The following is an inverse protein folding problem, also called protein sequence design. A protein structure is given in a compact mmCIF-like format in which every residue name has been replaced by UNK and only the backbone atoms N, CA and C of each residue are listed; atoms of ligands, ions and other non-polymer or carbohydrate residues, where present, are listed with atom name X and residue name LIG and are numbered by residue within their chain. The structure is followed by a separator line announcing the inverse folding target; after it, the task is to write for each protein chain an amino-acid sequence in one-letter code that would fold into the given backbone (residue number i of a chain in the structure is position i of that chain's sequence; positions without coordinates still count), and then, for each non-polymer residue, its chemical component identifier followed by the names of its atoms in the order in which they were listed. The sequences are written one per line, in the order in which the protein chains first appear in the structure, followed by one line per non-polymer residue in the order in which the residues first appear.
data_IF_744490246114
#
_entry.id   IF_744490246114
#
_cell.length_a   1.000
_cell.length_b   1.000
_cell.length_c   1.000
_cell.angle_alpha   90.00
_cell.angle_beta   90.00
_cell.angle_gamma   90.00
#
_symmetry.space_group_name_H-M   'P 1'
#
loop_
_entity.id
_entity.type
_entity.pdbx_description
1 polymer ?
2 polymer ?
3 water ?
#
loop_
_entity_poly.entity_id
_entity_poly.type
_entity_poly.pdbx_seq_one_letter_code
_entity_poly.pdbx_strand_id
2 'polyribonucleotide' 'CACACACA' ?
#
# COMPACT_ATOMS: atom_id res chain seq x y z
N UNK A 1 1.83 4.77 -13.58
CA UNK A 1 0.57 4.41 -12.96
C UNK A 1 0.82 3.49 -11.76
N UNK A 2 -0.17 3.36 -10.89
CA UNK A 2 -0.02 2.55 -9.67
C UNK A 2 -0.76 1.23 -9.77
N UNK A 3 -0.47 0.49 -10.84
CA UNK A 3 -1.08 -0.82 -11.06
C UNK A 3 -0.11 -1.96 -10.78
N UNK A 4 1.13 -1.65 -10.38
CA UNK A 4 2.19 -2.63 -10.14
C UNK A 4 2.23 -3.03 -8.67
N UNK A 5 2.30 -4.33 -8.42
CA UNK A 5 2.30 -4.88 -7.08
C UNK A 5 3.64 -5.52 -6.74
N UNK A 6 4.06 -5.35 -5.49
CA UNK A 6 5.13 -6.10 -4.88
C UNK A 6 4.50 -7.12 -3.93
N UNK A 7 5.00 -8.35 -3.98
CA UNK A 7 4.49 -9.42 -3.13
C UNK A 7 5.66 -9.92 -2.32
N UNK A 8 5.59 -9.75 -1.00
CA UNK A 8 6.73 -9.97 -0.12
C UNK A 8 6.47 -11.09 0.88
N UNK A 9 7.53 -11.49 1.57
CA UNK A 9 7.45 -12.50 2.62
C UNK A 9 7.00 -13.85 2.05
N UNK A 10 7.44 -14.16 0.84
CA UNK A 10 7.07 -15.42 0.23
C UNK A 10 7.93 -16.55 0.79
N UNK A 11 7.38 -17.76 0.75
CA UNK A 11 8.10 -18.96 1.17
C UNK A 11 9.18 -19.30 0.15
N UNK A 12 10.03 -20.25 0.51
CA UNK A 12 11.14 -20.57 -0.36
C UNK A 12 10.75 -21.54 -1.47
N UNK A 13 9.50 -22.00 -1.48
CA UNK A 13 8.98 -22.81 -2.59
C UNK A 13 7.72 -22.22 -3.22
N UNK A 14 7.33 -20.99 -2.87
CA UNK A 14 6.19 -20.36 -3.52
C UNK A 14 6.52 -20.09 -4.99
N UNK A 15 5.63 -20.50 -5.88
CA UNK A 15 5.86 -20.36 -7.30
C UNK A 15 4.71 -19.63 -7.97
N UNK A 16 4.83 -19.36 -9.27
CA UNK A 16 3.76 -18.62 -9.96
C UNK A 16 2.40 -19.27 -9.83
N UNK A 17 2.34 -20.61 -9.83
CA UNK A 17 1.04 -21.26 -9.71
C UNK A 17 0.40 -20.97 -8.36
N UNK A 18 1.20 -20.99 -7.29
CA UNK A 18 0.69 -20.64 -5.97
C UNK A 18 0.09 -19.24 -5.97
N UNK A 19 0.83 -18.27 -6.50
CA UNK A 19 0.36 -16.89 -6.53
C UNK A 19 -0.85 -16.75 -7.44
N UNK A 20 -0.84 -17.43 -8.58
CA UNK A 20 -1.99 -17.39 -9.47
C UNK A 20 -3.25 -17.82 -8.73
N UNK A 21 -3.15 -18.88 -7.92
CA UNK A 21 -4.32 -19.39 -7.20
C UNK A 21 -4.74 -18.46 -6.07
N UNK A 22 -3.79 -17.74 -5.46
CA UNK A 22 -4.15 -16.77 -4.43
C UNK A 22 -4.97 -15.64 -5.03
N UNK A 23 -4.54 -15.11 -6.18
CA UNK A 23 -5.24 -13.98 -6.79
C UNK A 23 -6.55 -14.40 -7.45
N UNK A 24 -6.62 -15.64 -7.95
CA UNK A 24 -7.88 -16.16 -8.46
C UNK A 24 -8.92 -16.24 -7.35
N UNK A 25 -8.55 -16.82 -6.21
CA UNK A 25 -9.50 -17.02 -5.13
C UNK A 25 -10.05 -15.71 -4.58
N UNK A 26 -9.28 -14.62 -4.65
CA UNK A 26 -9.77 -13.31 -4.24
C UNK A 26 -10.31 -12.51 -5.42
N UNK A 27 -10.37 -13.13 -6.59
CA UNK A 27 -11.00 -12.55 -7.77
C UNK A 27 -10.35 -11.22 -8.15
N UNK A 28 -9.02 -11.19 -8.13
CA UNK A 28 -8.26 -10.05 -8.64
C UNK A 28 -7.72 -10.44 -10.01
N UNK A 29 -8.16 -9.81 -11.08
CA UNK A 29 -7.50 -10.00 -12.37
C UNK A 29 -6.09 -9.41 -12.37
N UNK A 30 -5.20 -10.03 -13.14
CA UNK A 30 -3.89 -9.46 -13.35
C UNK A 30 -3.66 -9.30 -14.84
N UNK A 31 -2.80 -8.35 -15.19
CA UNK A 31 -2.58 -7.95 -16.57
C UNK A 31 -1.33 -8.58 -17.16
N UNK A 32 -0.62 -9.38 -16.38
CA UNK A 32 0.61 -9.98 -16.83
C UNK A 32 0.96 -11.15 -15.95
N UNK A 33 2.14 -11.70 -16.16
CA UNK A 33 2.56 -12.88 -15.40
C UNK A 33 3.11 -12.50 -14.04
N UNK A 34 3.10 -13.47 -13.13
CA UNK A 34 3.82 -13.31 -11.87
C UNK A 34 5.31 -13.54 -12.12
N UNK A 35 6.13 -12.58 -11.74
CA UNK A 35 7.59 -12.71 -11.79
C UNK A 35 8.08 -13.02 -10.38
N UNK A 36 8.45 -14.27 -10.13
CA UNK A 36 8.83 -14.73 -8.80
C UNK A 36 10.35 -14.74 -8.67
N UNK A 37 10.87 -14.06 -7.66
CA UNK A 37 12.28 -14.00 -7.34
C UNK A 37 12.52 -14.87 -6.09
N UNK A 38 13.50 -14.49 -5.27
CA UNK A 38 13.87 -15.22 -4.06
C UNK A 38 13.20 -14.52 -2.87
N UNK A 39 12.09 -15.07 -2.41
CA UNK A 39 11.37 -14.50 -1.29
C UNK A 39 10.36 -13.42 -1.65
N UNK A 40 10.24 -13.05 -2.92
CA UNK A 40 9.32 -11.99 -3.31
C UNK A 40 8.94 -12.15 -4.77
N UNK A 41 7.90 -11.42 -5.19
CA UNK A 41 7.42 -11.50 -6.56
C UNK A 41 6.81 -10.17 -6.95
N UNK A 42 6.51 -10.03 -8.25
CA UNK A 42 5.84 -8.86 -8.80
C UNK A 42 4.72 -9.32 -9.72
N UNK A 43 3.66 -8.52 -9.78
CA UNK A 43 2.59 -8.74 -10.75
C UNK A 43 1.92 -7.39 -11.04
N UNK A 44 1.39 -7.24 -12.25
CA UNK A 44 0.64 -6.05 -12.65
C UNK A 44 -0.85 -6.34 -12.60
N UNK A 45 -1.62 -5.43 -12.02
CA UNK A 45 -3.07 -5.46 -12.16
C UNK A 45 -3.48 -4.58 -13.34
N UNK A 46 -4.72 -4.72 -13.83
CA UNK A 46 -5.11 -3.96 -15.04
C UNK A 46 -5.20 -2.45 -14.84
N UNK A 47 -5.41 -1.97 -13.61
CA UNK A 47 -5.51 -0.54 -13.33
C UNK A 47 -5.25 -0.32 -11.85
N UNK A 48 -5.38 0.94 -11.42
CA UNK A 48 -5.04 1.29 -10.05
C UNK A 48 -6.06 0.75 -9.05
N UNK A 49 -7.33 0.73 -9.42
CA UNK A 49 -8.35 0.29 -8.47
C UNK A 49 -8.24 -1.18 -8.12
N UNK A 50 -7.83 -2.01 -9.08
CA UNK A 50 -7.64 -3.43 -8.78
C UNK A 50 -6.42 -3.65 -7.88
N UNK A 51 -5.33 -2.94 -8.17
CA UNK A 51 -4.13 -3.06 -7.36
C UNK A 51 -4.44 -2.75 -5.91
N UNK A 52 -5.15 -1.64 -5.66
CA UNK A 52 -5.53 -1.30 -4.29
C UNK A 52 -6.43 -2.37 -3.69
N UNK A 53 -7.37 -2.90 -4.48
CA UNK A 53 -8.20 -4.00 -4.00
C UNK A 53 -7.36 -5.16 -3.51
N UNK A 54 -6.29 -5.49 -4.25
CA UNK A 54 -5.45 -6.62 -3.85
C UNK A 54 -4.72 -6.32 -2.55
N UNK A 55 -4.16 -5.12 -2.46
CA UNK A 55 -3.46 -4.71 -1.24
C UNK A 55 -4.41 -4.82 -0.05
N UNK A 56 -5.58 -4.18 -0.16
CA UNK A 56 -6.50 -4.14 0.96
C UNK A 56 -7.01 -5.53 1.31
N UNK A 57 -7.15 -6.41 0.32
CA UNK A 57 -7.66 -7.76 0.55
C UNK A 57 -6.61 -8.72 1.09
N UNK A 58 -5.35 -8.62 0.63
CA UNK A 58 -4.36 -9.65 0.88
C UNK A 58 -3.28 -9.26 1.88
N UNK A 59 -2.86 -8.00 1.88
CA UNK A 59 -1.64 -7.66 2.60
C UNK A 59 -1.84 -7.78 4.09
N UNK A 60 -1.01 -8.60 4.73
CA UNK A 60 -1.11 -8.85 6.15
C UNK A 60 -2.21 -9.80 6.54
N UNK A 61 -3.00 -10.30 5.58
CA UNK A 61 -4.18 -11.10 5.87
C UNK A 61 -4.07 -12.51 5.32
N UNK A 62 -3.64 -12.68 4.06
CA UNK A 62 -3.55 -14.00 3.43
C UNK A 62 -2.27 -14.73 3.81
N UNK A 63 -2.41 -15.97 4.26
CA UNK A 63 -1.26 -16.81 4.57
C UNK A 63 -1.05 -17.80 3.43
N UNK A 64 0.20 -17.91 2.97
CA UNK A 64 0.57 -18.85 1.91
C UNK A 64 1.77 -19.64 2.39
N UNK A 65 1.65 -20.97 2.41
CA UNK A 65 2.68 -21.84 2.98
C UNK A 65 3.00 -21.43 4.41
N UNK A 66 1.98 -21.00 5.14
CA UNK A 66 2.15 -20.63 6.52
C UNK A 66 2.88 -19.33 6.76
N UNK A 67 2.90 -18.41 5.79
CA UNK A 67 3.48 -17.09 5.97
C UNK A 67 2.48 -16.04 5.50
N UNK A 68 2.24 -14.99 6.29
CA UNK A 68 1.40 -13.89 5.81
C UNK A 68 2.06 -13.16 4.65
N UNK A 69 1.30 -12.95 3.58
CA UNK A 69 1.83 -12.28 2.40
C UNK A 69 1.86 -10.78 2.64
N UNK A 70 2.90 -10.12 2.14
CA UNK A 70 2.87 -8.67 1.98
C UNK A 70 2.50 -8.40 0.54
N UNK A 71 1.47 -7.59 0.33
CA UNK A 71 1.07 -7.13 -0.99
C UNK A 71 1.03 -5.62 -0.92
N UNK A 72 1.90 -4.96 -1.68
CA UNK A 72 2.04 -3.52 -1.58
C UNK A 72 2.31 -2.95 -2.96
N UNK A 73 2.10 -1.64 -3.11
CA UNK A 73 2.50 -0.98 -4.34
C UNK A 73 3.98 -1.21 -4.56
N UNK A 74 4.35 -1.61 -5.77
CA UNK A 74 5.76 -1.71 -6.09
C UNK A 74 6.29 -0.30 -6.32
N UNK A 75 7.33 0.08 -5.58
CA UNK A 75 7.91 1.39 -5.68
C UNK A 75 9.42 1.23 -5.88
N UNK A 76 9.98 1.72 -6.98
CA UNK A 76 11.45 1.71 -7.12
C UNK A 76 12.10 2.39 -5.92
N UNK A 77 13.23 1.83 -5.47
CA UNK A 77 13.95 2.37 -4.31
C UNK A 77 14.13 3.88 -4.41
N UNK A 78 14.67 4.34 -5.54
CA UNK A 78 15.00 5.76 -5.67
C UNK A 78 13.77 6.65 -5.80
N UNK A 79 12.56 6.09 -5.84
CA UNK A 79 11.34 6.89 -5.90
C UNK A 79 10.59 6.89 -4.57
N UNK A 80 11.22 6.43 -3.50
CA UNK A 80 10.68 6.57 -2.16
C UNK A 80 11.17 7.91 -1.64
N UNK A 81 10.36 8.95 -1.82
CA UNK A 81 10.81 10.29 -1.47
C UNK A 81 9.71 10.98 -0.67
N UNK A 82 8.86 11.76 -1.34
CA UNK A 82 7.91 12.61 -0.62
C UNK A 82 6.53 12.00 -0.47
N UNK A 83 6.21 10.93 -1.17
CA UNK A 83 4.82 10.54 -1.35
C UNK A 83 4.51 9.25 -0.61
N UNK A 84 3.35 9.25 0.05
CA UNK A 84 2.85 8.11 0.81
C UNK A 84 1.38 7.88 0.50
N UNK A 85 0.96 6.65 0.74
CA UNK A 85 -0.45 6.31 0.75
C UNK A 85 -0.81 5.82 2.14
N UNK A 86 -1.95 6.30 2.65
CA UNK A 86 -2.46 5.93 3.97
C UNK A 86 -3.76 5.16 3.78
N UNK A 87 -3.82 3.96 4.37
CA UNK A 87 -4.95 3.03 4.25
C UNK A 87 -5.56 2.78 5.62
N UNK A 88 -6.75 2.17 5.62
CA UNK A 88 -7.44 1.79 6.86
C UNK A 88 -7.86 3.01 7.66
N UNK A 89 -8.16 4.11 6.97
CA UNK A 89 -8.60 5.33 7.67
C UNK A 89 -10.03 5.13 8.15
N UNK A 90 -10.37 5.52 9.37
CA UNK A 90 -11.74 5.31 9.87
C UNK A 90 -12.77 5.94 8.95
N UNK A 91 -13.88 5.24 8.71
CA UNK A 91 -14.86 5.73 7.72
C UNK A 91 -15.38 7.13 7.99
N UNK A 92 -15.47 7.56 9.25
CA UNK A 92 -16.07 8.86 9.54
C UNK A 92 -15.07 9.83 10.15
N UNK A 93 -13.78 9.60 9.96
CA UNK A 93 -12.77 10.51 10.48
C UNK A 93 -12.83 11.83 9.71
N UNK A 94 -13.06 12.93 10.43
CA UNK A 94 -13.08 14.23 9.78
C UNK A 94 -11.72 14.54 9.19
N UNK A 95 -11.71 15.17 8.02
CA UNK A 95 -10.45 15.48 7.37
C UNK A 95 -9.57 16.37 8.23
N UNK A 96 -10.17 17.28 9.01
CA UNK A 96 -9.40 18.16 9.90
C UNK A 96 -8.62 17.36 10.93
N UNK A 97 -9.20 16.27 11.41
CA UNK A 97 -8.49 15.46 12.39
C UNK A 97 -7.33 14.74 11.72
N UNK A 98 -7.56 14.15 10.55
CA UNK A 98 -6.46 13.56 9.80
C UNK A 98 -5.36 14.58 9.55
N UNK A 99 -5.74 15.79 9.12
CA UNK A 99 -4.75 16.83 8.86
C UNK A 99 -3.94 17.15 10.12
N UNK A 100 -4.58 17.13 11.29
CA UNK A 100 -3.88 17.44 12.53
C UNK A 100 -2.84 16.39 12.87
N UNK A 101 -2.97 15.17 12.34
CA UNK A 101 -1.92 14.16 12.45
C UNK A 101 -0.82 14.38 11.42
N UNK A 102 -1.19 14.61 10.16
CA UNK A 102 -0.20 14.73 9.10
C UNK A 102 0.78 15.87 9.37
N UNK A 103 0.29 17.02 9.82
CA UNK A 103 1.18 18.17 9.93
C UNK A 103 2.14 18.05 11.09
N UNK A 104 1.97 17.03 11.94
CA UNK A 104 2.96 16.83 12.98
C UNK A 104 4.31 16.39 12.42
N UNK A 105 4.37 15.97 11.16
CA UNK A 105 5.60 15.46 10.58
C UNK A 105 6.14 16.30 9.42
N UNK A 106 5.45 17.35 9.01
CA UNK A 106 6.01 18.21 7.99
C UNK A 106 4.91 19.03 7.34
N UNK A 107 5.24 19.59 6.20
CA UNK A 107 4.30 20.40 5.43
C UNK A 107 3.64 19.51 4.40
N UNK A 108 2.32 19.46 4.41
CA UNK A 108 1.59 18.64 3.44
C UNK A 108 1.40 19.47 2.16
N UNK A 109 2.02 19.04 1.06
CA UNK A 109 1.81 19.70 -0.22
C UNK A 109 0.47 19.33 -0.84
N UNK A 110 0.04 18.09 -0.66
CA UNK A 110 -1.29 17.70 -1.12
C UNK A 110 -1.72 16.47 -0.36
N UNK A 111 -3.03 16.32 -0.23
CA UNK A 111 -3.62 15.13 0.36
C UNK A 111 -4.86 14.85 -0.47
N UNK A 112 -4.86 13.74 -1.23
CA UNK A 112 -5.92 13.39 -2.17
C UNK A 112 -6.66 12.15 -1.70
N UNK A 113 -7.99 12.21 -1.64
CA UNK A 113 -8.73 11.00 -1.35
C UNK A 113 -8.70 10.05 -2.54
N UNK A 114 -8.54 8.76 -2.25
CA UNK A 114 -8.56 7.72 -3.27
C UNK A 114 -9.87 6.97 -3.09
N UNK A 115 -10.77 7.08 -4.06
CA UNK A 115 -12.07 6.44 -3.91
C UNK A 115 -11.90 4.94 -3.92
N UNK A 116 -12.63 4.27 -3.04
CA UNK A 116 -12.44 2.85 -2.79
C UNK A 116 -13.79 2.22 -2.46
N UNK A 117 -13.83 0.89 -2.61
CA UNK A 117 -14.99 0.10 -2.22
C UNK A 117 -15.08 -0.10 -0.71
N UNK A 118 -13.94 -0.14 -0.02
CA UNK A 118 -13.92 -0.55 1.38
C UNK A 118 -14.69 0.43 2.26
N UNK A 119 -14.96 -0.01 3.49
CA UNK A 119 -15.52 0.88 4.50
C UNK A 119 -14.54 2.00 4.83
N UNK A 120 -13.25 1.69 4.83
CA UNK A 120 -12.20 2.60 5.24
C UNK A 120 -11.79 3.51 4.09
N UNK A 121 -11.26 4.67 4.44
CA UNK A 121 -10.79 5.62 3.44
C UNK A 121 -9.32 5.40 3.12
N UNK A 122 -8.87 6.02 2.03
CA UNK A 122 -7.49 5.94 1.56
C UNK A 122 -7.10 7.33 1.06
N UNK A 123 -5.93 7.82 1.46
CA UNK A 123 -5.44 9.08 0.93
C UNK A 123 -4.00 8.91 0.46
N UNK A 124 -3.66 9.67 -0.58
CA UNK A 124 -2.28 9.84 -1.01
C UNK A 124 -1.80 11.19 -0.51
N UNK A 125 -0.61 11.22 0.07
CA UNK A 125 -0.10 12.42 0.72
C UNK A 125 1.27 12.72 0.15
N UNK A 126 1.50 13.98 -0.22
CA UNK A 126 2.82 14.45 -0.64
C UNK A 126 3.32 15.42 0.42
N UNK A 127 4.42 15.05 1.09
CA UNK A 127 5.11 15.98 1.96
C UNK A 127 6.07 16.84 1.14
N UNK A 128 6.59 17.89 1.78
CA UNK A 128 7.50 18.78 1.07
C UNK A 128 8.90 18.19 0.94
N UNK A 129 9.29 17.28 1.83
CA UNK A 129 10.63 16.73 1.82
C UNK A 129 10.64 15.23 2.13
N UNK A 130 11.72 14.59 1.67
CA UNK A 130 11.96 13.18 1.94
C UNK A 130 11.98 12.89 3.44
N UNK A 131 12.69 13.72 4.22
CA UNK A 131 12.77 13.51 5.66
C UNK A 131 11.40 13.56 6.32
N UNK A 132 10.53 14.49 5.88
CA UNK A 132 9.22 14.59 6.51
C UNK A 132 8.40 13.35 6.24
N UNK A 133 8.41 12.86 4.99
CA UNK A 133 7.63 11.68 4.66
C UNK A 133 8.16 10.44 5.37
N UNK A 134 9.48 10.35 5.53
CA UNK A 134 10.05 9.22 6.26
C UNK A 134 9.56 9.22 7.70
N UNK A 135 9.58 10.39 8.34
CA UNK A 135 9.11 10.49 9.71
C UNK A 135 7.63 10.14 9.82
N UNK A 136 6.81 10.65 8.89
CA UNK A 136 5.38 10.35 8.91
C UNK A 136 5.12 8.86 8.71
N UNK A 137 5.83 8.25 7.76
CA UNK A 137 5.72 6.81 7.54
C UNK A 137 6.08 6.02 8.80
N UNK A 138 7.15 6.43 9.50
CA UNK A 138 7.60 5.69 10.67
C UNK A 138 6.63 5.85 11.85
N UNK A 139 6.03 7.03 12.02
CA UNK A 139 5.18 7.31 13.18
C UNK A 139 3.69 7.09 12.93
N UNK A 140 3.21 7.20 11.69
CA UNK A 140 1.78 6.99 11.43
C UNK A 140 1.43 5.54 11.17
N UNK A 141 2.36 4.77 10.60
CA UNK A 141 2.12 3.36 10.34
C UNK A 141 1.94 2.62 11.65
N UNK A 142 0.78 1.96 11.82
CA UNK A 142 0.46 1.29 13.06
C UNK A 142 -0.32 2.13 14.05
N UNK A 143 -0.58 3.40 13.75
CA UNK A 143 -1.25 4.24 14.72
C UNK A 143 -2.72 3.84 14.80
N UNK A 144 -3.24 3.71 16.02
CA UNK A 144 -4.60 3.22 16.25
C UNK A 144 -5.54 4.37 16.58
N UNK A 145 -6.67 4.43 15.89
CA UNK A 145 -7.65 5.46 16.21
C UNK A 145 -9.01 4.98 15.75
N UNK A 146 -10.04 5.30 16.55
CA UNK A 146 -11.43 5.00 16.21
C UNK A 146 -11.61 3.54 15.81
N UNK A 147 -10.84 2.66 16.46
CA UNK A 147 -10.88 1.21 16.30
C UNK A 147 -10.20 0.72 15.03
N UNK A 148 -9.35 1.53 14.41
CA UNK A 148 -8.64 1.12 13.21
C UNK A 148 -7.15 1.38 13.39
N UNK A 149 -6.34 0.65 12.63
CA UNK A 149 -4.89 0.81 12.64
C UNK A 149 -4.47 1.34 11.27
N UNK A 150 -3.93 2.56 11.23
CA UNK A 150 -3.52 3.13 9.95
C UNK A 150 -2.43 2.26 9.33
N UNK A 151 -2.45 2.16 8.01
CA UNK A 151 -1.37 1.54 7.26
C UNK A 151 -0.79 2.58 6.32
N UNK A 152 0.52 2.81 6.40
CA UNK A 152 1.19 3.83 5.60
C UNK A 152 2.33 3.19 4.82
N UNK A 153 2.43 3.54 3.54
CA UNK A 153 3.44 2.98 2.66
C UNK A 153 3.88 4.05 1.66
N UNK A 154 5.08 3.87 1.12
CA UNK A 154 5.53 4.72 0.04
C UNK A 154 4.72 4.45 -1.23
N UNK A 155 4.57 5.48 -2.04
CA UNK A 155 4.15 5.35 -3.44
C UNK A 155 5.16 6.10 -4.30
N UNK A 156 5.19 5.85 -5.61
CA UNK A 156 6.27 6.41 -6.42
C UNK A 156 6.25 7.93 -6.41
N UNK A 157 7.40 8.53 -6.10
CA UNK A 157 7.62 9.97 -6.29
C UNK A 157 8.50 10.11 -7.53
N UNK A 158 7.87 10.40 -8.67
CA UNK A 158 8.53 10.42 -9.96
C UNK A 158 9.05 11.79 -10.36
N UNK A 159 8.77 12.83 -9.59
CA UNK A 159 9.14 14.18 -9.97
C UNK A 159 10.18 14.82 -9.07
N UNK A 160 10.32 14.38 -7.82
CA UNK A 160 11.34 14.94 -6.94
C UNK A 160 12.73 14.70 -7.51
#
# INVERSE_FOLDING_TARGET
SMNKLYIGNLSDHAGPADLESVFKDAKIPVAGPFLVKTGYAFVDCPDEGWALKAIEALSGKMELHGKPMEVEHSVPKRQRIRKLQIRNIPPHLQWEVLDSLLVQYGVVESCEQVNTDSETAVVNVTYSSKDQARQALDKLNGFQLENFTLKVAYIPDETAAA
#
